data_IF_625417841711
#
_entry.id   IF_625417841711
#
_cell.length_a   1.000
_cell.length_b   1.000
_cell.length_c   1.000
_cell.angle_alpha   90.00
_cell.angle_beta   90.00
_cell.angle_gamma   90.00
#
_symmetry.space_group_name_H-M   'P 1'
#
loop_
_entity.id
_entity.type
_entity.pdbx_description
1 polymer ?
#
# COMPACT_ATOMS: atom_id res chain seq x y z
N UNK A 1 -11.57 -8.94 -14.14
CA UNK A 1 -10.54 -8.09 -13.32
C UNK A 1 -10.15 -8.15 -12.16
N UNK A 2 -10.33 -9.18 -10.97
CA UNK A 2 -10.27 -8.64 -9.47
C UNK A 2 -9.88 -7.39 -8.83
N UNK A 3 -10.36 -6.22 -9.09
CA UNK A 3 -10.05 -5.45 -8.28
C UNK A 3 -9.99 -5.20 -6.82
N UNK A 4 -8.60 -5.27 -6.19
CA UNK A 4 -8.54 -5.09 -4.66
C UNK A 4 -8.95 -4.01 -4.14
N UNK A 5 -9.71 -3.74 -3.91
CA UNK A 5 -9.83 -2.41 -2.90
C UNK A 5 -9.55 -2.44 -1.44
N UNK A 6 -9.29 -1.71 -0.29
CA UNK A 6 -8.29 -1.48 0.28
C UNK A 6 -9.31 -0.18 1.03
N UNK A 7 -10.00 -0.56 2.24
CA UNK A 7 -11.23 0.95 2.62
C UNK A 7 -11.63 1.63 0.95
N UNK A 8 -11.40 3.02 0.90
CA UNK A 8 -11.77 3.61 -0.37
C UNK A 8 -11.35 3.65 -1.63
N UNK A 9 -9.52 3.08 -1.42
CA UNK A 9 -8.59 2.71 -2.50
C UNK A 9 -9.27 1.97 -2.93
N UNK A 10 -8.99 2.28 -4.73
CA UNK A 10 -8.86 1.05 -5.53
C UNK A 10 -7.47 0.46 -6.05
N UNK A 11 -6.82 -0.41 -5.19
CA UNK A 11 -5.41 -0.78 -5.52
C UNK A 11 -5.40 -1.56 -6.73
N UNK A 12 -4.26 -0.63 -7.53
CA UNK A 12 -3.63 -1.18 -8.78
C UNK A 12 -2.49 -2.42 -8.82
N UNK A 13 -1.62 -1.96 -9.58
CA UNK A 13 -0.15 -2.71 -10.25
C UNK A 13 0.49 -1.78 -8.85
N UNK A 14 2.15 -2.94 -8.69
CA UNK A 14 3.18 -2.20 -8.22
C UNK A 14 3.89 -1.49 -8.68
N UNK A 15 4.14 -0.48 -8.25
CA UNK A 15 4.82 0.81 -8.95
C UNK A 15 6.33 0.57 -8.01
N UNK A 16 6.59 -0.08 -6.76
CA UNK A 16 8.07 0.10 -6.29
C UNK A 16 7.84 -1.64 -5.54
N UNK A 17 9.23 -2.19 -5.26
CA UNK A 17 9.78 -2.97 -4.16
C UNK A 17 10.91 -2.67 -3.53
N UNK A 18 10.73 -2.62 -2.57
CA UNK A 18 11.86 -2.38 -1.54
C UNK A 18 12.26 -3.67 -0.55
N UNK A 19 13.01 -3.14 0.04
CA UNK A 19 13.60 -4.47 1.05
C UNK A 19 12.70 -4.59 2.24
N UNK A 20 11.96 -3.46 2.64
CA UNK A 20 10.54 -3.79 3.81
C UNK A 20 9.37 -3.23 3.61
N UNK A 21 8.96 -2.63 2.04
CA UNK A 21 7.49 -2.66 1.48
C UNK A 21 7.30 -2.60 0.03
N UNK A 22 6.22 -2.87 -0.43
CA UNK A 22 5.40 -3.31 -1.10
C UNK A 22 4.47 -1.64 -1.71
N UNK A 23 5.26 -0.87 -2.55
CA UNK A 23 4.33 0.34 -2.76
C UNK A 23 3.62 0.19 -4.50
N UNK A 24 2.01 0.38 -4.01
CA UNK A 24 1.22 0.53 -5.48
C UNK A 24 0.54 1.28 -5.44
N UNK A 25 0.12 1.45 -7.07
CA UNK A 25 -0.49 2.61 -7.45
C UNK A 25 -1.93 2.10 -6.70
N UNK A 26 -2.90 3.22 -6.12
CA UNK A 26 -4.37 3.40 -5.96
C UNK A 26 -5.13 4.43 -6.18
N UNK A 27 -5.68 4.28 -6.52
CA UNK A 27 -7.09 5.60 -6.48
C UNK A 27 -8.12 5.10 -5.77
N UNK A 28 -8.30 6.41 -5.06
CA UNK A 28 -9.33 6.93 -4.27
C UNK A 28 -10.55 7.17 -4.84
N UNK A 29 -11.82 6.03 -4.76
CA UNK A 29 -13.09 6.22 -5.52
C UNK A 29 -13.80 7.23 -4.94
N UNK A 30 -13.55 7.97 -3.97
CA UNK A 30 -14.48 9.41 -3.82
C UNK A 30 -14.49 10.41 -4.63
N UNK A 31 -13.06 11.00 -4.65
CA UNK A 31 -12.57 12.31 -5.25
C UNK A 31 -11.73 11.98 -6.67
N UNK A 32 -11.59 10.40 -6.89
CA UNK A 32 -10.84 10.24 -8.36
C UNK A 32 -9.00 10.30 -8.22
N UNK A 33 -8.45 10.81 -6.80
CA UNK A 33 -7.04 11.36 -6.84
C UNK A 33 -6.21 9.89 -6.92
N UNK A 34 -4.86 10.36 -7.97
CA UNK A 34 -4.15 9.00 -7.92
C UNK A 34 -3.23 8.92 -6.41
N UNK A 35 -2.67 7.92 -5.77
CA UNK A 35 -1.89 7.90 -4.70
C UNK A 35 -0.95 6.62 -4.69
N UNK A 36 0.06 6.75 -4.28
CA UNK A 36 0.83 5.67 -4.04
C UNK A 36 0.30 4.71 -2.62
N UNK A 37 0.50 4.01 -2.32
CA UNK A 37 -0.01 2.92 -1.09
C UNK A 37 1.05 2.21 -1.13
N UNK A 38 1.77 2.15 0.10
CA UNK A 38 3.28 1.75 0.67
C UNK A 38 2.74 1.00 2.04
N UNK A 39 2.96 -0.70 1.29
CA UNK A 39 2.38 -1.89 2.01
C UNK A 39 3.18 -2.40 3.00
N UNK A 40 3.23 -2.45 3.92
CA UNK A 40 4.10 -3.12 5.12
C UNK A 40 3.60 -4.51 5.53
N UNK A 41 3.94 -5.54 5.81
CA UNK A 41 4.15 -6.67 5.94
C UNK A 41 3.98 -6.58 7.86
N UNK A 42 3.15 -6.64 8.60
CA UNK A 42 2.95 -6.49 9.81
C UNK A 42 3.97 -7.46 11.00
N UNK A 43 4.20 -8.79 10.56
CA UNK A 43 5.58 -9.65 10.57
C UNK A 43 7.03 -8.43 10.53
N UNK A 44 7.59 -7.42 9.40
CA UNK A 44 8.42 -6.76 9.42
C UNK A 44 8.20 -5.41 10.51
N UNK A 45 7.08 -5.02 10.70
CA UNK A 45 6.78 -3.86 11.36
C UNK A 45 7.35 -4.20 12.97
N UNK A 46 7.08 -5.73 13.62
CA UNK A 46 6.83 -6.24 14.98
C UNK A 46 8.50 -6.57 14.94
N UNK A 47 9.32 -6.97 13.84
CA UNK A 47 10.41 -7.78 13.86
C UNK A 47 11.56 -6.25 14.40
N UNK A 48 11.45 -5.73 13.45
CA UNK A 48 12.11 -4.51 13.55
C UNK A 48 11.95 -3.10 14.08
N UNK A 49 10.91 -3.08 14.97
CA UNK A 49 9.69 -2.23 15.82
C UNK A 49 10.19 -0.91 15.31
N UNK A 50 9.47 -0.60 14.15
CA UNK A 50 9.47 0.28 13.62
C UNK A 50 7.72 1.12 13.74
N UNK A 51 7.60 0.87 14.42
CA UNK A 51 6.16 2.08 15.49
C UNK A 51 7.07 3.49 15.98
N UNK A 52 7.92 3.57 15.87
CA UNK A 52 9.02 4.82 16.30
C UNK A 52 9.56 5.71 15.77
N UNK A 53 9.31 5.27 13.92
CA UNK A 53 10.39 5.88 13.29
C UNK A 53 9.64 6.71 12.06
#
# INVERSE_FOLDING_TARGET
MVTRKVGKYQVGRTVGEGTFAKVKFAQNTENGECVAVKILAKSTILKHRMVDQ
#
